data_IF_860547604219
#
_entry.id   IF_860547604219
#
_cell.length_a   1.000
_cell.length_b   1.000
_cell.length_c   1.000
_cell.angle_alpha   90.00
_cell.angle_beta   90.00
_cell.angle_gamma   90.00
#
_symmetry.space_group_name_H-M   'P 1'
#
loop_
_entity.id
_entity.type
_entity.pdbx_description
1 polymer ?
#
# COMPACT_ATOMS: atom_id res chain seq x y z
N UNK A 1 -6.38 -21.13 9.26
CA UNK A 1 -5.87 -20.56 10.06
C UNK A 1 -4.31 -19.87 9.10
N UNK A 2 -3.80 -19.02 9.16
CA UNK A 2 -2.89 -18.12 8.37
C UNK A 2 -1.76 -18.07 9.15
N UNK A 3 -0.32 -19.15 8.86
CA UNK A 3 0.73 -19.56 9.43
C UNK A 3 1.84 -17.80 9.50
N UNK A 4 1.92 -17.68 10.44
CA UNK A 4 2.60 -16.72 10.46
C UNK A 4 4.33 -16.12 10.39
N UNK A 5 4.29 -17.89 10.15
CA UNK A 5 5.95 -17.90 9.61
C UNK A 5 6.13 -17.42 7.69
N UNK A 6 4.57 -17.76 7.23
CA UNK A 6 4.47 -17.52 5.71
C UNK A 6 4.55 -16.11 5.63
N UNK A 7 4.29 -15.27 6.16
CA UNK A 7 4.52 -14.08 5.70
C UNK A 7 5.78 -13.82 5.67
N UNK A 8 6.29 -12.82 4.49
CA UNK A 8 7.43 -11.93 4.14
C UNK A 8 7.20 -10.72 4.29
N UNK A 9 8.41 -9.74 4.59
CA UNK A 9 8.60 -8.51 4.12
C UNK A 9 9.06 -8.68 2.69
N UNK A 10 7.79 -7.45 2.24
CA UNK A 10 8.40 -7.97 0.45
C UNK A 10 8.71 -5.76 0.76
N UNK A 11 8.46 -5.38 1.35
CA UNK A 11 8.67 -3.98 0.96
C UNK A 11 8.41 -2.87 1.93
N UNK A 12 9.63 -2.31 2.57
CA UNK A 12 9.67 -0.99 3.32
C UNK A 12 10.15 0.26 3.46
N UNK A 13 9.34 1.05 3.73
CA UNK A 13 9.50 2.93 3.84
C UNK A 13 9.11 3.92 4.71
N UNK A 14 10.29 4.60 4.86
CA UNK A 14 10.08 5.99 6.15
C UNK A 14 10.02 7.41 5.11
N UNK A 15 9.07 7.86 5.01
CA UNK A 15 8.43 9.30 4.83
C UNK A 15 8.48 10.19 5.82
N UNK A 16 8.77 11.15 5.18
CA UNK A 16 8.51 12.61 6.39
C UNK A 16 8.26 13.93 5.21
N UNK A 17 7.80 14.86 5.47
CA UNK A 17 7.35 15.47 4.87
C UNK A 17 8.23 16.81 4.73
N UNK A 18 8.64 17.59 3.23
CA UNK A 18 9.91 18.71 3.44
C UNK A 18 9.22 19.97 3.81
N UNK A 19 9.92 20.49 4.37
CA UNK A 19 9.46 21.95 5.00
C UNK A 19 10.20 22.99 3.81
N UNK A 20 9.31 23.92 3.56
CA UNK A 20 9.68 25.15 2.67
C UNK A 20 8.65 26.65 3.51
N UNK A 21 9.87 27.01 3.95
CA UNK A 21 9.38 28.19 4.97
C UNK A 21 8.75 27.88 6.23
N UNK A 22 7.62 28.48 5.80
CA UNK A 22 6.76 27.88 7.19
C UNK A 22 5.27 27.14 7.02
N UNK A 23 5.60 26.05 5.50
CA UNK A 23 4.64 25.11 5.03
C UNK A 23 5.33 23.90 4.74
N UNK A 24 4.43 23.31 5.02
CA UNK A 24 4.53 21.59 5.17
C UNK A 24 4.58 21.39 3.68
N UNK A 25 4.96 20.99 2.91
CA UNK A 25 4.89 19.93 1.38
C UNK A 25 4.31 18.71 1.38
N UNK A 26 2.87 18.57 1.39
CA UNK A 26 2.10 17.08 1.31
C UNK A 26 3.14 16.05 0.85
N UNK A 27 2.73 14.73 1.14
CA UNK A 27 3.98 14.01 0.53
C UNK A 27 3.15 13.71 -0.89
N UNK A 28 3.96 13.39 -1.69
CA UNK A 28 2.90 13.05 -3.04
C UNK A 28 2.84 11.31 -3.48
N UNK A 29 1.68 10.60 -3.91
CA UNK A 29 1.85 9.19 -4.20
C UNK A 29 2.71 8.59 -4.62
N UNK A 30 3.34 7.61 -3.61
CA UNK A 30 4.19 6.50 -4.31
C UNK A 30 3.88 5.09 -5.05
N UNK A 31 5.09 5.06 -5.48
CA UNK A 31 4.65 3.71 -6.35
C UNK A 31 5.27 2.95 -6.09
N UNK A 32 4.96 1.83 -5.03
CA UNK A 32 6.04 0.48 -4.63
C UNK A 32 6.76 0.33 -5.74
N UNK A 33 7.66 -0.15 -5.75
CA UNK A 33 8.78 -0.33 -6.15
C UNK A 33 9.14 -1.89 -6.37
N UNK A 34 8.21 -2.75 -6.09
CA UNK A 34 7.90 -4.06 -5.99
C UNK A 34 6.76 -4.42 -6.57
N UNK A 35 6.65 -5.82 -7.48
CA UNK A 35 5.49 -6.37 -8.01
C UNK A 35 4.89 -7.53 -6.79
N UNK A 36 3.73 -7.25 -6.43
CA UNK A 36 2.93 -8.17 -5.91
C UNK A 36 2.42 -9.63 -6.64
N UNK A 37 3.11 -10.51 -6.33
CA UNK A 37 2.24 -12.10 -7.15
C UNK A 37 1.53 -13.02 -6.29
N UNK A 38 1.08 -12.68 -5.10
CA UNK A 38 0.42 -13.23 -4.17
C UNK A 38 -1.14 -12.36 -3.90
N UNK A 39 -2.18 -12.58 -3.47
CA UNK A 39 -3.09 -11.75 -3.58
C UNK A 39 -3.60 -10.87 -2.16
N UNK A 40 -3.21 -12.03 -1.21
CA UNK A 40 -2.65 -11.44 0.46
C UNK A 40 -1.68 -10.66 0.53
N UNK A 41 -2.16 -9.56 1.31
CA UNK A 41 -0.73 -8.69 1.21
C UNK A 41 -1.47 -8.07 2.73
N UNK A 42 -0.37 -7.63 3.24
CA UNK A 42 -0.67 -7.44 4.81
C UNK A 42 -0.02 -5.50 4.83
N UNK A 43 -0.28 -4.64 5.38
CA UNK A 43 0.65 -3.49 5.72
C UNK A 43 0.36 -2.88 6.93
N UNK A 44 1.61 -2.58 7.25
CA UNK A 44 1.61 -1.61 8.67
C UNK A 44 1.91 -0.47 8.40
N UNK A 45 1.40 0.59 8.76
CA UNK A 45 1.65 1.90 9.21
C UNK A 45 2.19 2.41 10.42
N UNK A 46 2.81 3.27 10.76
CA UNK A 46 3.35 4.23 11.86
C UNK A 46 3.77 5.44 11.99
N UNK A 47 3.36 6.57 12.44
CA UNK A 47 3.67 7.55 12.36
C UNK A 47 3.98 8.78 13.90
N UNK A 48 5.06 8.76 13.85
CA UNK A 48 5.69 9.42 15.49
C UNK A 48 4.83 10.96 15.63
N UNK A 49 4.62 11.52 14.74
CA UNK A 49 3.54 12.76 14.96
C UNK A 49 2.26 12.45 15.02
N UNK A 50 1.73 11.53 14.62
CA UNK A 50 0.36 11.08 14.56
C UNK A 50 -0.82 11.62 15.78
N UNK A 51 -1.70 12.87 15.25
CA UNK A 51 -2.50 12.98 16.26
C UNK A 51 -3.54 11.39 16.90
N UNK A 52 -3.92 11.65 18.14
CA UNK A 52 -4.48 10.70 18.18
C UNK A 52 -5.59 10.00 18.14
N UNK A 53 -7.04 11.40 17.33
CA UNK A 53 -7.75 11.17 16.69
C UNK A 53 -7.61 10.66 15.04
N UNK A 54 -6.31 10.60 14.66
CA UNK A 54 -6.02 9.97 13.48
C UNK A 54 -6.21 8.68 13.55
N UNK A 55 -6.76 7.91 12.67
CA UNK A 55 -7.18 6.37 11.90
C UNK A 55 -6.94 5.78 11.23
N UNK A 56 -6.35 7.05 10.03
CA UNK A 56 -6.15 6.80 8.33
C UNK A 56 -4.91 6.76 8.08
N UNK A 57 -4.07 6.05 7.78
CA UNK A 57 -2.77 6.50 7.27
C UNK A 57 -2.64 6.37 6.11
N UNK A 58 -3.40 6.38 5.00
CA UNK A 58 -3.46 6.57 3.60
C UNK A 58 -4.71 5.65 2.98
N UNK A 59 -4.29 5.63 1.34
CA UNK A 59 -4.58 4.63 0.97
C UNK A 59 -3.87 4.26 -0.26
N UNK A 60 -4.11 2.76 -0.63
CA UNK A 60 -3.62 1.84 -1.64
C UNK A 60 -4.42 1.83 -2.68
N UNK A 61 -3.87 1.67 -4.11
CA UNK A 61 -4.31 1.23 -4.78
C UNK A 61 -3.48 -0.03 -6.14
N UNK A 62 -3.97 -0.72 -6.50
CA UNK A 62 -3.73 -1.59 -7.30
C UNK A 62 -4.01 -1.61 -8.83
N UNK A 63 -2.51 -1.73 -9.45
CA UNK A 63 -2.52 -1.33 -10.63
C UNK A 63 -2.05 -2.64 -11.36
N UNK A 64 -2.41 -2.34 -12.32
CA UNK A 64 -2.26 -3.97 -13.48
C UNK A 64 -1.82 -3.45 -14.82
N UNK A 65 -1.16 -4.61 -15.11
CA UNK A 65 -0.55 -4.05 -17.16
C UNK A 65 -1.63 -4.41 -17.75
N UNK A 66 -2.38 -3.87 -18.71
CA UNK A 66 -3.60 -3.99 -19.29
C UNK A 66 -2.89 -4.24 -20.54
N UNK A 67 -2.02 -3.80 -21.38
CA UNK A 67 -1.05 -3.36 -22.47
C UNK A 67 -2.49 -2.60 -23.36
N UNK A 68 -3.03 -2.41 -22.66
CA UNK A 68 -4.11 -0.86 -23.25
C UNK A 68 -3.63 0.64 -22.72
N UNK A 69 -2.99 1.27 -23.79
CA UNK A 69 -2.29 2.70 -23.56
C UNK A 69 -3.55 4.22 -23.76
N UNK A 70 -3.58 4.89 -22.73
CA UNK A 70 -4.34 6.17 -22.57
C UNK A 70 -3.22 6.96 -22.19
N UNK A 71 -2.90 7.81 -23.05
CA UNK A 71 -2.02 9.09 -22.51
C UNK A 71 -0.54 8.00 -21.80
N UNK A 72 -0.17 7.17 -22.70
CA UNK A 72 1.35 6.76 -22.24
C UNK A 72 1.25 5.79 -21.13
N UNK A 73 0.04 6.11 -20.24
CA UNK A 73 0.17 5.10 -19.50
C UNK A 73 -0.49 3.74 -19.58
N UNK A 74 -0.10 2.55 -19.38
CA UNK A 74 -0.66 1.49 -19.76
C UNK A 74 -1.36 0.71 -18.48
N UNK A 75 -1.34 0.79 -17.29
CA UNK A 75 -1.84 0.68 -16.16
C UNK A 75 -3.09 0.95 -15.54
N UNK A 76 -4.11 0.31 -15.59
CA UNK A 76 -5.21 -0.17 -15.10
C UNK A 76 -5.17 0.26 -13.45
N UNK A 77 -6.32 1.74 -12.89
CA UNK A 77 -6.23 1.79 -11.37
C UNK A 77 -7.27 1.06 -10.84
N UNK A 78 -7.43 -0.39 -10.24
CA UNK A 78 -8.72 -1.00 -9.72
C UNK A 78 -9.69 -0.74 -8.89
N UNK A 79 -8.92 -0.26 -7.70
CA UNK A 79 -8.99 -0.72 -6.42
C UNK A 79 -8.50 0.83 -5.48
N UNK A 80 -9.18 1.12 -4.81
CA UNK A 80 -8.80 2.15 -3.77
C UNK A 80 -8.99 1.50 -2.35
N UNK A 81 -8.20 1.02 -1.67
CA UNK A 81 -8.29 0.33 -0.13
C UNK A 81 -7.42 1.23 1.48
N UNK A 82 -8.55 1.67 1.89
CA UNK A 82 -7.83 2.47 3.13
C UNK A 82 -6.89 1.69 3.86
N UNK A 83 -5.85 2.28 4.13
CA UNK A 83 -4.83 1.63 5.24
C UNK A 83 -5.09 2.44 6.46
N UNK A 84 -5.40 1.53 7.73
CA UNK A 84 -5.01 2.23 9.01
C UNK A 84 -3.86 2.31 9.91
N UNK A 85 -3.81 3.94 10.72
CA UNK A 85 -3.11 3.74 11.04
C UNK A 85 -2.65 3.53 12.61
N UNK A 86 -1.26 2.84 12.97
CA UNK A 86 -0.79 2.30 14.26
C UNK A 86 -1.46 0.73 14.07
N UNK A 87 -1.92 0.57 13.27
CA UNK A 87 -2.47 -1.05 13.02
C UNK A 87 -2.08 -1.74 11.75
N UNK A 88 -1.88 -2.61 11.32
CA UNK A 88 -2.03 -3.98 10.67
C UNK A 88 -3.54 -3.92 9.81
N UNK A 89 -3.56 -3.52 8.53
CA UNK A 89 -4.28 -3.85 7.61
C UNK A 89 -4.34 -5.17 6.48
N UNK A 90 -5.35 -5.90 6.35
CA UNK A 90 -5.42 -6.59 5.79
C UNK A 90 -6.06 -6.51 4.24
N UNK A 91 -5.18 -7.19 2.86
CA UNK A 91 -5.88 -6.51 2.04
C UNK A 91 -5.94 -8.08 1.14
N UNK A 92 -6.63 -8.17 0.38
CA UNK A 92 -6.91 -8.85 -0.59
C UNK A 92 -7.23 -8.95 -1.94
N UNK A 93 -6.42 -8.74 -3.00
CA UNK A 93 -6.17 -8.16 -4.10
C UNK A 93 -6.51 -9.57 -5.44
N UNK A 94 -7.41 -9.44 -6.49
CA UNK A 94 -7.27 -10.71 -7.30
C UNK A 94 -6.72 -10.65 -8.15
N UNK A 95 -5.91 -11.82 -8.12
CA UNK A 95 -5.00 -11.99 -9.87
C UNK A 95 -5.86 -12.87 -10.82
N UNK A 96 -6.94 -12.61 -10.49
CA UNK A 96 -7.53 -13.41 -11.93
C UNK A 96 -7.55 -12.52 -13.30
N UNK A 97 -7.00 -11.31 -13.21
CA UNK A 97 -6.75 -10.26 -14.38
C UNK A 97 -5.22 -10.23 -14.50
N UNK A 98 -4.06 -10.90 -13.40
CA UNK A 98 -2.86 -10.40 -14.21
C UNK A 98 -1.92 -11.17 -13.11
N UNK A 99 -0.74 -11.75 -13.74
CA UNK A 99 -0.11 -12.73 -12.61
C UNK A 99 0.66 -11.75 -11.55
N UNK A 100 0.90 -10.79 -11.84
CA UNK A 100 1.35 -9.59 -10.77
C UNK A 100 0.79 -8.45 -10.71
N UNK A 101 1.11 -7.26 -9.79
CA UNK A 101 0.57 -6.53 -9.47
C UNK A 101 1.16 -5.28 -9.22
N UNK A 102 1.25 -3.95 -9.32
CA UNK A 102 1.90 -3.12 -8.11
C UNK A 102 0.91 -2.48 -7.41
N UNK A 103 1.36 -1.72 -6.87
CA UNK A 103 0.71 -0.64 -5.30
C UNK A 103 1.34 0.73 -5.25
N UNK A 104 -0.02 1.29 -5.74
CA UNK A 104 0.71 2.72 -5.45
C UNK A 104 -0.13 3.67 -3.87
N UNK A 105 0.71 3.91 -3.38
CA UNK A 105 0.05 4.28 -1.66
C UNK A 105 -0.05 5.99 -1.89
N UNK A 106 -1.42 6.46 -1.19
CA UNK A 106 -2.06 7.72 -1.96
C UNK A 106 -1.56 8.29 -0.03
N UNK A 107 -0.87 9.22 0.15
CA UNK A 107 -0.52 9.96 1.73
C UNK A 107 -1.81 11.00 1.62
N UNK A 108 -2.48 10.68 2.81
CA UNK A 108 -2.91 11.86 3.51
C UNK A 108 -2.65 13.33 3.92
N UNK A 109 -3.05 14.18 3.20
CA UNK A 109 -2.45 15.73 3.18
C UNK A 109 -2.08 16.28 4.96
N UNK A 110 -2.53 15.23 5.64
CA UNK A 110 -2.19 15.76 7.10
C UNK A 110 -0.87 14.96 8.36
N UNK A 111 -0.43 13.91 7.20
CA UNK A 111 0.35 13.33 8.01
C UNK A 111 1.31 14.19 7.50
N UNK A 112 2.77 14.29 8.80
CA UNK A 112 4.05 15.04 8.27
C UNK A 112 5.11 13.68 8.34
N UNK A 113 4.75 12.36 8.87
CA UNK A 113 5.99 11.34 8.70
C UNK A 113 5.17 10.29 8.67
N UNK A 114 5.29 8.74 8.17
CA UNK A 114 4.94 7.72 7.58
C UNK A 114 6.23 6.69 7.60
N UNK A 115 6.01 5.61 8.39
CA UNK A 115 6.55 4.15 7.99
C UNK A 115 5.50 3.70 7.41
N UNK A 116 5.83 2.65 6.99
CA UNK A 116 5.13 1.66 6.20
C UNK A 116 6.06 0.46 5.44
N UNK A 117 5.40 -0.71 6.44
CA UNK A 117 5.76 -2.35 5.84
C UNK A 117 5.09 -3.31 5.48
N UNK A 118 5.16 -3.83 4.48
CA UNK A 118 4.19 -4.62 3.35
C UNK A 118 4.59 -5.78 3.64
N UNK A 119 3.72 -6.75 3.52
CA UNK A 119 3.67 -8.01 3.84
C UNK A 119 3.20 -9.14 2.80
N UNK A 120 3.57 -9.70 2.47
CA UNK A 120 3.09 -10.73 1.53
C UNK A 120 2.88 -12.14 2.00
N UNK A 121 2.15 -13.01 2.20
CA UNK A 121 1.58 -13.69 2.71
C UNK A 121 2.28 -15.39 1.11
N UNK A 122 2.85 -16.19 1.92
CA UNK A 122 3.39 -17.03 0.54
C UNK A 122 3.25 -18.32 0.78
N UNK A 123 1.94 -18.69 1.75
CA UNK A 123 1.36 -19.89 1.98
C UNK A 123 -0.18 -19.82 0.77
N UNK A 124 -0.22 -21.26 0.67
CA UNK A 124 -1.60 -21.64 -0.13
C UNK A 124 -2.70 -20.52 0.84
N UNK A 125 -3.55 -20.75 0.09
CA UNK A 125 -4.64 -20.14 1.12
C UNK A 125 -5.80 -20.19 -0.38
N UNK A 126 -7.27 -21.21 0.09
CA UNK A 126 -8.37 -21.23 -0.93
C UNK A 126 -9.06 -20.21 -0.57
N UNK A 127 -9.93 -19.72 -1.14
CA UNK A 127 -11.01 -19.03 -0.87
C UNK A 127 -11.91 -20.01 -0.55
N UNK A 128 -12.80 -19.93 0.26
CA UNK A 128 -13.53 -20.72 0.58
C UNK A 128 -15.33 -20.21 -0.39
N UNK A 129 -15.53 -19.92 -1.19
CA UNK A 129 -16.65 -19.76 -1.82
C UNK A 129 -17.84 -19.11 -0.62
#
# INVERSE_FOLDING_TARGET
>A
MLDSSLWQVHWQGNFQVAVYGNRYVALPPVTIPVEFDQPLIAISTSSFNALPRWSTAGWISQKIYTGLSVDETSDATLINQRVLLNRLSLFEFALNLASSYSITYYFPQWIFDLSIAIWQYTGTYTKSD
#
